data_IF_126143927043
#
_entry.id   IF_126143927043
#
_cell.length_a   1.000
_cell.length_b   1.000
_cell.length_c   1.000
_cell.angle_alpha   90.00
_cell.angle_beta   90.00
_cell.angle_gamma   90.00
#
_symmetry.space_group_name_H-M   'P 1'
#
loop_
_entity.id
_entity.type
_entity.pdbx_description
1 polymer ?
#
# COMPACT_ATOMS: atom_id res chain seq x y z
N UNK A 1 10.61 0.35 1.84
CA UNK A 1 11.63 0.65 1.13
C UNK A 1 10.75 1.30 -0.63
N UNK A 2 9.78 0.38 -0.58
CA UNK A 2 9.05 0.53 -2.12
C UNK A 2 8.13 1.87 -1.52
N UNK A 3 6.96 1.48 -1.23
CA UNK A 3 5.64 2.52 -1.00
C UNK A 3 6.57 3.87 -0.62
N UNK A 4 7.83 4.14 0.37
CA UNK A 4 8.02 5.32 0.56
C UNK A 4 8.93 5.94 -0.32
N UNK A 5 9.14 5.42 -1.54
CA UNK A 5 10.12 5.40 -2.83
C UNK A 5 8.98 6.25 -3.63
N UNK A 6 7.59 5.20 -3.90
CA UNK A 6 6.79 5.42 -4.90
C UNK A 6 6.32 7.04 -4.52
N UNK A 7 5.71 6.83 -3.27
CA UNK A 7 5.31 8.64 -2.71
C UNK A 7 6.20 9.38 -3.01
N UNK A 8 7.32 9.33 -2.51
CA UNK A 8 8.46 10.62 -2.98
C UNK A 8 8.61 10.63 -4.34
N UNK A 9 8.54 9.88 -5.02
CA UNK A 9 8.33 9.47 -6.65
C UNK A 9 7.29 10.84 -7.02
N UNK A 10 6.55 10.92 -6.65
CA UNK A 10 4.71 11.57 -7.00
C UNK A 10 5.02 12.59 -5.75
N UNK A 11 5.58 12.99 -4.74
CA UNK A 11 6.31 14.37 -4.30
C UNK A 11 6.90 15.24 -4.78
N UNK A 12 8.18 14.42 -5.62
CA UNK A 12 8.88 15.37 -6.08
C UNK A 12 7.99 16.24 -7.89
N UNK A 13 6.71 15.56 -8.50
CA UNK A 13 5.95 16.19 -9.23
C UNK A 13 4.97 16.92 -9.38
N UNK A 14 4.57 17.08 -7.57
CA UNK A 14 3.43 18.44 -7.06
C UNK A 14 4.94 19.36 -6.40
N UNK A 15 6.03 19.58 -5.80
CA UNK A 15 6.77 20.60 -5.81
C UNK A 15 6.53 20.75 -3.61
N UNK A 16 6.07 19.48 -3.22
CA UNK A 16 6.11 19.27 -1.54
C UNK A 16 7.37 18.91 -0.72
N UNK A 17 7.06 19.54 -0.04
CA UNK A 17 8.72 19.50 0.89
C UNK A 17 8.66 18.29 1.10
N UNK A 18 9.93 16.97 0.79
CA UNK A 18 9.65 15.62 1.26
C UNK A 18 10.30 15.43 2.59
N UNK A 19 11.06 15.93 3.43
CA UNK A 19 10.66 15.76 4.79
C UNK A 19 9.59 15.42 5.48
N UNK A 20 8.36 15.74 5.03
CA UNK A 20 6.85 16.17 5.96
C UNK A 20 5.87 15.01 5.40
N UNK A 21 6.30 14.00 4.33
CA UNK A 21 5.68 13.24 4.12
C UNK A 21 5.92 12.12 4.75
N UNK A 22 4.59 11.50 5.94
CA UNK A 22 5.11 10.14 6.39
C UNK A 22 4.34 8.78 5.43
N UNK A 23 5.73 8.18 5.27
CA UNK A 23 4.79 6.85 4.68
C UNK A 23 5.09 5.52 5.44
N UNK A 24 3.64 5.57 5.65
CA UNK A 24 3.50 4.55 6.80
C UNK A 24 2.45 3.35 6.59
N UNK A 25 2.43 2.15 6.74
CA UNK A 25 2.22 0.71 6.47
C UNK A 25 1.62 0.23 8.00
N UNK A 26 0.65 0.42 8.13
CA UNK A 26 -0.30 -0.35 9.11
C UNK A 26 -0.97 -1.68 9.52
N UNK A 27 -0.70 -2.10 10.09
CA UNK A 27 -1.33 -3.80 10.36
C UNK A 27 -2.39 -3.64 11.01
N UNK A 28 -3.95 -4.37 10.10
CA UNK A 28 -4.95 -4.26 11.15
C UNK A 28 -4.96 -6.17 11.15
N UNK A 29 -6.64 -6.01 11.52
CA UNK A 29 -6.85 -7.54 11.29
C UNK A 29 -6.45 -8.30 12.54
N UNK A 30 -6.56 -9.46 12.46
CA UNK A 30 -6.28 -10.35 13.53
C UNK A 30 -4.45 -10.86 13.86
N UNK A 31 -3.94 -9.94 12.84
CA UNK A 31 -2.45 -10.08 13.15
C UNK A 31 -2.49 -8.59 14.19
N UNK A 32 -3.19 -7.49 13.60
CA UNK A 32 -2.93 -6.25 14.84
C UNK A 32 -3.08 -6.85 16.33
N UNK A 33 -4.17 -7.75 16.52
CA UNK A 33 -4.43 -7.96 17.77
C UNK A 33 -3.70 -9.20 18.54
N UNK A 34 -2.68 -9.51 17.62
CA UNK A 34 -1.99 -10.41 18.18
C UNK A 34 -2.51 -12.00 18.41
N UNK A 35 -3.92 -12.45 17.79
CA UNK A 35 -4.48 -13.51 16.88
C UNK A 35 -3.86 -13.86 15.67
N UNK A 36 -3.04 -13.96 15.22
CA UNK A 36 -2.54 -13.95 13.57
C UNK A 36 -1.79 -15.26 13.99
N UNK A 37 -2.05 -16.00 12.85
CA UNK A 37 -1.72 -17.42 12.82
C UNK A 37 -0.48 -17.73 11.60
N UNK A 38 0.49 -18.39 11.68
CA UNK A 38 1.59 -18.30 10.73
C UNK A 38 1.12 -18.72 9.21
N UNK A 39 -0.22 -19.42 8.87
CA UNK A 39 -0.82 -19.19 7.65
C UNK A 39 -1.90 -18.07 7.70
N UNK A 40 -1.87 -17.21 8.18
CA UNK A 40 -2.94 -16.49 8.05
C UNK A 40 -2.86 -15.18 7.30
N UNK A 41 -3.76 -14.75 6.50
CA UNK A 41 -3.70 -13.97 5.77
C UNK A 41 -3.22 -12.32 6.37
N UNK A 42 -2.22 -11.70 6.20
CA UNK A 42 -1.86 -9.81 6.78
C UNK A 42 -2.87 -9.00 6.34
N UNK A 43 -3.10 -8.10 7.06
CA UNK A 43 -4.32 -7.24 6.76
C UNK A 43 -3.11 -5.88 6.64
N UNK A 44 -3.47 -5.23 5.64
CA UNK A 44 -2.22 -3.47 5.72
C UNK A 44 -2.72 -2.38 5.01
N UNK A 45 -2.35 -1.53 5.76
CA UNK A 45 -3.38 -0.32 5.39
C UNK A 45 -1.99 0.73 5.22
N UNK A 46 -2.06 1.40 3.67
CA UNK A 46 -0.70 2.51 3.39
C UNK A 46 -1.61 3.42 3.47
N UNK A 47 -0.98 4.40 4.02
CA UNK A 47 -1.37 5.77 4.17
C UNK A 47 -0.96 6.52 3.47
N UNK A 48 -1.82 6.99 2.26
CA UNK A 48 -1.56 7.48 1.28
C UNK A 48 -1.81 9.27 1.45
N UNK A 49 -0.99 9.96 1.08
CA UNK A 49 -0.98 11.62 1.33
C UNK A 49 -2.31 12.10 0.03
N UNK A 50 -3.13 13.18 0.28
CA UNK A 50 -4.43 13.31 -0.74
C UNK A 50 -4.29 13.91 -1.54
N UNK A 51 -2.94 14.26 -2.28
CA UNK A 51 -2.65 15.44 -3.24
C UNK A 51 -1.79 13.75 -4.45
N UNK A 52 -1.69 12.39 -3.95
CA UNK A 52 -1.77 11.32 -5.00
C UNK A 52 -3.59 10.78 -5.17
N UNK A 53 -3.39 10.63 -6.50
CA UNK A 53 -5.35 9.77 -6.70
C UNK A 53 -5.00 8.71 -6.76
N UNK A 54 -6.49 8.09 -5.94
CA UNK A 54 -6.54 6.68 -5.95
C UNK A 54 -6.29 5.86 -6.90
N UNK A 55 -6.36 6.60 -8.52
CA UNK A 55 -5.83 5.81 -9.80
C UNK A 55 -4.54 5.39 -9.80
N UNK A 56 -3.53 6.26 -9.19
CA UNK A 56 -2.35 6.17 -8.84
C UNK A 56 -2.25 4.94 -8.33
N UNK A 57 -2.58 4.86 -7.42
CA UNK A 57 -2.67 3.13 -5.96
C UNK A 57 -2.86 2.54 -6.80
N UNK A 58 -4.09 2.42 -7.89
CA UNK A 58 -4.61 0.84 -8.68
C UNK A 58 -3.72 0.61 -9.96
N UNK A 59 -2.87 1.68 -10.25
CA UNK A 59 -2.05 1.23 -11.47
C UNK A 59 -0.52 1.53 -11.16
N UNK A 60 0.16 2.79 -11.33
CA UNK A 60 1.84 2.93 -11.04
C UNK A 60 2.05 2.57 -9.55
N UNK A 61 1.25 2.20 -8.53
CA UNK A 61 2.15 1.57 -7.39
C UNK A 61 2.01 0.14 -7.47
N UNK A 62 0.46 -0.94 -7.90
CA UNK A 62 0.50 -1.38 -8.60
C UNK A 62 1.81 -2.05 -9.60
N UNK A 63 2.05 -1.56 -10.70
CA UNK A 63 3.21 -1.40 -11.18
C UNK A 63 4.52 -1.76 -10.29
N UNK A 64 4.90 -1.10 -9.61
CA UNK A 64 5.32 -0.37 -8.76
C UNK A 64 6.12 -1.75 -7.79
N UNK A 65 4.96 -2.23 -7.48
CA UNK A 65 4.85 -3.44 -6.49
C UNK A 65 5.43 -5.04 -7.66
N UNK A 66 4.65 -4.98 -8.62
CA UNK A 66 5.17 -5.79 -9.51
C UNK A 66 6.48 -6.04 -9.88
N UNK A 67 7.79 -5.23 -9.96
CA UNK A 67 8.53 -4.63 -10.07
C UNK A 67 9.24 -5.16 -8.82
N UNK A 68 9.19 -6.05 -7.68
CA UNK A 68 9.80 -6.66 -6.77
C UNK A 68 9.44 -8.34 -7.00
N UNK A 69 10.82 -9.09 -6.92
CA UNK A 69 10.85 -10.74 -7.32
C UNK A 69 10.10 -11.26 -5.85
N UNK A 70 10.04 -10.67 -5.03
CA UNK A 70 9.26 -11.05 -3.24
C UNK A 70 7.68 -11.11 -3.53
N UNK A 71 7.41 -9.88 -4.79
CA UNK A 71 5.92 -9.88 -4.54
C UNK A 71 5.54 -11.03 -5.92
N UNK A 72 4.54 -11.82 -5.28
CA UNK A 72 3.72 -12.88 -6.45
C UNK A 72 2.36 -12.76 -6.17
N UNK A 73 1.78 -13.49 -7.39
CA UNK A 73 0.41 -13.17 -7.44
C UNK A 73 -0.39 -11.42 -7.20
N UNK A 74 0.43 -10.49 -7.66
CA UNK A 74 -0.23 -9.11 -7.67
C UNK A 74 -1.33 -8.77 -8.27
N UNK A 75 -2.52 -8.55 -8.06
CA UNK A 75 -3.67 -7.76 -8.57
C UNK A 75 -4.62 -7.28 -7.54
N UNK A 76 -5.09 -5.90 -8.35
CA UNK A 76 -5.73 -5.03 -7.86
C UNK A 76 -7.68 -5.41 -8.54
N UNK A 77 -7.70 -5.42 -6.56
CA UNK A 77 -9.69 -5.91 -6.34
C UNK A 77 -9.89 -4.59 -6.64
N UNK A 78 -11.01 -3.81 -7.46
CA UNK A 78 -11.53 -2.44 -7.39
C UNK A 78 -13.16 -2.42 -6.98
N UNK A 79 -13.94 -3.78 -7.38
CA UNK A 79 -15.13 -4.10 -7.92
C UNK A 79 -15.69 -4.61 -6.27
N UNK A 80 -15.60 -3.69 -5.31
CA UNK A 80 -15.84 -4.26 -3.91
C UNK A 80 -15.88 -3.13 -3.04
N UNK A 81 -16.72 -3.09 -1.83
CA UNK A 81 -16.74 -2.02 -1.19
C UNK A 81 -16.16 -1.45 -0.05
N UNK A 82 -14.71 -2.45 -0.15
CA UNK A 82 -13.07 -1.79 0.42
C UNK A 82 -12.24 -2.21 -0.69
N UNK A 83 -12.19 -1.89 -1.89
CA UNK A 83 -10.69 -1.83 -2.93
C UNK A 83 -9.72 -1.91 -2.48
N UNK A 84 -9.12 -2.90 -2.82
CA UNK A 84 -7.39 -3.26 -2.30
C UNK A 84 -6.52 -3.62 -3.49
N UNK A 85 -5.15 -4.14 -3.31
CA UNK A 85 -4.40 -5.06 -3.98
C UNK A 85 -4.18 -5.75 -2.95
N UNK A 86 -4.70 -7.07 -3.75
CA UNK A 86 -3.86 -8.22 -3.04
C UNK A 86 -2.76 -9.04 -3.54
N UNK A 87 -1.64 -9.75 -2.96
CA UNK A 87 -0.41 -10.18 -3.45
C UNK A 87 0.04 -11.21 -2.79
N UNK A 88 0.86 -11.65 -2.59
CA UNK A 88 1.72 -13.02 -1.85
C UNK A 88 3.40 -12.25 -2.05
N UNK A 89 3.71 -12.02 -0.72
CA UNK A 89 4.85 -11.38 -0.18
C UNK A 89 5.62 -12.85 0.90
N UNK A 90 6.99 -13.19 -0.34
CA UNK A 90 7.73 -14.07 0.47
C UNK A 90 6.62 -15.58 0.72
N UNK A 91 5.52 -15.68 0.18
CA UNK A 91 4.24 -16.88 0.34
C UNK A 91 3.77 -16.84 1.12
N UNK A 92 3.57 -15.48 2.10
CA UNK A 92 2.52 -14.96 2.82
C UNK A 92 1.57 -14.15 2.59
N UNK A 93 0.24 -14.07 2.29
CA UNK A 93 -1.26 -13.34 1.53
C UNK A 93 -0.89 -11.92 2.08
N UNK A 94 -1.59 -10.67 1.41
CA UNK A 94 -1.45 -9.81 1.93
C UNK A 94 -2.70 -8.89 1.20
N UNK A 95 -3.52 -8.59 2.23
CA UNK A 95 -4.37 -7.65 2.11
C UNK A 95 -4.10 -6.19 2.09
N UNK A 96 -3.97 -5.21 0.81
CA UNK A 96 -3.29 -4.28 0.84
C UNK A 96 -4.26 -2.92 0.68
N UNK A 97 -4.71 -2.36 1.70
CA UNK A 97 -5.57 -1.34 1.31
C UNK A 97 -5.09 0.19 1.61
N UNK A 98 -5.34 1.43 0.56
CA UNK A 98 -5.00 2.50 0.90
C UNK A 98 -6.27 3.55 1.39
N UNK A 99 -5.19 4.34 2.29
CA UNK A 99 -6.07 5.47 3.40
C UNK A 99 -5.56 6.89 2.84
N UNK A 100 -6.60 7.60 2.20
CA UNK A 100 -6.26 8.72 2.11
C UNK A 100 -6.20 10.20 2.92
N UNK A 101 -4.97 10.69 3.30
CA UNK A 101 -4.62 11.43 4.88
C UNK A 101 -4.22 12.94 4.30
N UNK A 102 -5.14 14.18 4.25
CA UNK A 102 -5.09 15.47 4.27
C UNK A 102 -3.48 15.92 4.46
N UNK A 103 -2.87 16.06 3.67
CA UNK A 103 -1.08 16.93 4.14
C UNK A 103 -1.91 18.41 3.93
N UNK A 104 -1.62 19.21 4.97
CA UNK A 104 -1.58 20.64 5.36
C UNK A 104 -0.57 21.44 4.81
#
# INVERSE_FOLDING_TARGET
MIASKWIRQKCIAVSFDKERVPCLVLLHGSVALGMGSTSGDIDAVLLVPNYIDREDYFTSFLDTLKTCDEITNCVAITDTLVPLIRMFVNGTQVSFIAAFYFVK
#
